data_IF_198648129284
#
_entry.id   IF_198648129284
#
_cell.length_a   1.000
_cell.length_b   1.000
_cell.length_c   1.000
_cell.angle_alpha   90.00
_cell.angle_beta   90.00
_cell.angle_gamma   90.00
#
_symmetry.space_group_name_H-M   'P 1'
#
loop_
_entity.id
_entity.type
_entity.pdbx_description
1 polymer ?
#
# COMPACT_ATOMS: atom_id res chain seq x y z
N UNK A 1 -27.33 12.28 -11.41
CA UNK A 1 -26.13 12.11 -11.33
C UNK A 1 -25.45 11.46 -11.64
N UNK A 2 -24.63 11.21 -12.82
CA UNK A 2 -23.13 10.59 -12.99
C UNK A 2 -22.45 10.34 -11.69
N UNK A 3 -22.17 9.53 -11.10
CA UNK A 3 -21.07 9.21 -10.29
C UNK A 3 -20.25 8.78 -11.07
N UNK A 4 -19.06 9.62 -11.33
CA UNK A 4 -17.76 9.46 -12.17
C UNK A 4 -17.18 8.34 -11.18
N UNK A 5 -17.06 7.11 -11.79
CA UNK A 5 -16.08 6.15 -11.13
C UNK A 5 -15.15 6.47 -10.43
N UNK A 6 -14.12 5.78 -10.07
CA UNK A 6 -13.07 5.39 -9.26
C UNK A 6 -12.31 5.77 -10.36
N UNK A 7 -11.29 6.84 -10.68
CA UNK A 7 -10.22 7.10 -11.27
C UNK A 7 -9.37 6.20 -11.27
N UNK A 8 -8.42 6.13 -12.56
CA UNK A 8 -7.89 5.30 -12.45
C UNK A 8 -6.91 4.91 -11.57
N UNK A 9 -5.62 6.16 -11.32
CA UNK A 9 -4.92 5.81 -9.76
C UNK A 9 -5.90 5.62 -8.63
N UNK A 10 -7.26 6.12 -8.58
CA UNK A 10 -7.92 5.00 -7.62
C UNK A 10 -7.78 3.73 -7.96
N UNK A 11 -8.28 3.29 -8.70
CA UNK A 11 -8.35 1.42 -9.44
C UNK A 11 -6.84 0.85 -8.95
N UNK A 12 -5.89 1.75 -9.36
CA UNK A 12 -4.18 1.23 -9.11
C UNK A 12 -4.24 1.15 -7.60
N UNK A 13 -4.54 2.26 -6.77
CA UNK A 13 -4.34 1.77 -5.14
C UNK A 13 -5.32 0.85 -4.37
N UNK A 14 -6.28 0.76 -5.81
CA UNK A 14 -7.23 -0.47 -4.89
C UNK A 14 -6.70 -1.66 -5.22
N UNK A 15 -5.90 -2.34 -6.55
CA UNK A 15 -5.38 -3.29 -7.01
C UNK A 15 -3.95 -3.77 -5.66
N UNK A 16 -3.50 -2.36 -5.18
CA UNK A 16 -2.10 -2.46 -4.81
C UNK A 16 -3.12 -2.92 -3.10
N UNK A 17 -3.80 -2.38 -2.67
CA UNK A 17 -4.06 -2.76 -1.70
C UNK A 17 -4.56 -4.34 -1.36
N UNK A 18 -5.56 -4.74 -2.85
CA UNK A 18 -5.71 -6.23 -2.75
C UNK A 18 -4.32 -6.90 -2.79
N UNK A 19 -3.68 -6.69 -3.40
CA UNK A 19 -2.41 -7.53 -3.48
C UNK A 19 -1.72 -7.59 -2.08
N UNK A 20 -1.46 -6.46 -1.19
CA UNK A 20 -1.26 -6.65 0.20
C UNK A 20 -2.02 -6.81 0.59
N UNK A 21 -3.47 -7.29 0.81
CA UNK A 21 -4.23 -8.02 1.42
C UNK A 21 -4.15 -9.52 1.29
N UNK A 22 -3.72 -9.79 -0.41
CA UNK A 22 -3.78 -11.20 -0.28
C UNK A 22 -2.40 -11.87 -0.02
N UNK A 23 -1.50 -10.84 0.25
CA UNK A 23 -0.38 -11.58 0.34
C UNK A 23 0.15 -11.67 2.18
N UNK A 24 -0.89 -10.88 2.77
CA UNK A 24 -0.70 -10.56 4.30
C UNK A 24 -1.31 -11.67 4.82
N UNK A 25 -2.84 -12.53 3.92
CA UNK A 25 -3.72 -13.00 4.27
C UNK A 25 -3.38 -14.46 4.42
N UNK A 26 -2.26 -14.91 3.20
CA UNK A 26 -1.90 -16.14 2.47
C UNK A 26 -0.94 -17.14 3.60
N UNK A 27 -0.47 -16.67 4.37
CA UNK A 27 0.24 -17.72 5.28
C UNK A 27 -0.83 -18.05 6.31
N UNK A 28 -1.80 -17.02 6.82
CA UNK A 28 -3.14 -17.88 7.18
C UNK A 28 -3.94 -18.57 6.49
N UNK A 29 -3.83 -18.64 5.54
CA UNK A 29 -5.16 -19.52 4.81
C UNK A 29 -4.13 -20.52 3.91
N UNK A 30 -2.86 -20.34 3.74
CA UNK A 30 -2.31 -21.67 3.26
C UNK A 30 -1.45 -22.34 4.49
N UNK A 31 -1.36 -21.75 5.58
CA UNK A 31 -0.22 -22.39 6.58
C UNK A 31 1.48 -22.62 6.26
N UNK A 32 1.46 -21.45 4.93
CA UNK A 32 2.75 -21.20 4.16
C UNK A 32 3.31 -20.31 4.99
N UNK A 33 5.25 -20.55 4.56
CA UNK A 33 5.74 -19.10 4.90
C UNK A 33 5.12 -17.65 4.78
N UNK A 34 5.51 -16.96 5.42
CA UNK A 34 5.71 -15.55 5.23
C UNK A 34 5.54 -14.86 4.23
N UNK A 35 5.42 -13.89 3.61
CA UNK A 35 5.94 -13.28 2.23
C UNK A 35 7.24 -12.37 2.70
N UNK A 36 7.81 -12.35 1.79
CA UNK A 36 9.13 -10.93 1.87
C UNK A 36 8.87 -9.99 2.42
N UNK A 37 9.64 -9.35 3.54
CA UNK A 37 9.83 -8.33 4.24
C UNK A 37 9.46 -6.84 2.87
N UNK A 38 10.63 -7.27 2.48
CA UNK A 38 11.30 -6.41 0.78
C UNK A 38 9.83 -6.43 -0.02
N UNK A 39 9.16 -7.25 -0.77
CA UNK A 39 7.97 -7.44 -1.36
C UNK A 39 6.93 -6.94 -1.03
N UNK A 40 6.77 -6.64 0.57
CA UNK A 40 5.33 -5.78 1.05
C UNK A 40 5.91 -4.47 0.90
N UNK A 41 7.50 -4.16 1.45
CA UNK A 41 8.11 -2.78 1.34
C UNK A 41 7.67 -1.96 -0.05
N UNK A 42 8.56 -2.59 -0.66
CA UNK A 42 7.80 -2.58 -2.46
C UNK A 42 6.81 -2.11 -2.62
N UNK A 43 5.51 -3.08 -2.25
CA UNK A 43 4.63 -2.75 -2.40
C UNK A 43 3.51 -1.55 -1.98
N UNK A 44 3.92 -1.43 -0.31
CA UNK A 44 3.76 0.01 0.33
C UNK A 44 4.45 1.30 -0.66
N UNK A 45 5.16 1.25 -0.87
CA UNK A 45 5.85 2.34 -1.22
C UNK A 45 5.55 2.30 -2.93
N UNK A 46 4.98 1.65 -3.86
CA UNK A 46 4.50 1.71 -4.94
C UNK A 46 2.70 2.58 -4.29
N UNK A 47 2.30 1.85 -3.42
CA UNK A 47 1.01 2.33 -2.86
C UNK A 47 1.29 3.96 -2.27
N UNK A 48 2.12 4.32 -1.95
CA UNK A 48 2.82 5.34 -1.31
C UNK A 48 2.59 6.55 -2.55
N UNK A 49 3.44 5.84 -3.74
CA UNK A 49 3.78 7.06 -4.69
C UNK A 49 2.81 7.06 -5.50
N UNK A 50 1.46 6.39 -5.67
CA UNK A 50 -0.19 6.24 -5.77
C UNK A 50 -0.50 8.01 -5.16
N UNK A 51 -0.43 7.70 -3.90
CA UNK A 51 -1.51 8.29 -2.83
C UNK A 51 -0.77 9.93 -3.22
N UNK A 52 0.94 10.10 -2.94
CA UNK A 52 1.55 11.38 -3.17
C UNK A 52 0.91 11.99 -4.74
N UNK A 53 0.89 10.95 -5.28
CA UNK A 53 0.62 11.69 -7.16
C UNK A 53 -0.51 11.96 -6.95
N UNK A 54 -2.21 11.55 -6.05
CA UNK A 54 -3.50 11.99 -6.10
C UNK A 54 -3.39 13.17 -5.30
N UNK A 55 -2.20 13.29 -4.13
CA UNK A 55 -2.59 14.19 -3.33
C UNK A 55 -1.96 15.48 -4.28
N UNK A 56 -0.89 15.26 -4.87
CA UNK A 56 -0.72 16.62 -6.03
C UNK A 56 -1.64 16.73 -6.89
N UNK A 57 -3.28 16.21 -7.44
CA UNK A 57 -3.78 16.55 -8.25
C UNK A 57 -4.89 16.72 -7.63
N UNK A 58 -5.40 16.53 -6.49
CA UNK A 58 -6.44 16.87 -5.94
C UNK A 58 -6.31 17.15 -4.87
N UNK A 59 -6.39 18.67 -3.85
CA UNK A 59 -5.97 18.90 -2.53
C UNK A 59 -7.14 18.60 -1.75
N UNK A 60 -8.15 17.80 -2.31
CA UNK A 60 -9.20 17.46 -1.55
C UNK A 60 -8.60 15.90 -0.90
N UNK A 61 -8.09 15.52 -1.55
CA UNK A 61 -7.18 13.75 -1.15
C UNK A 61 -6.27 14.36 -0.59
N UNK A 62 -5.69 15.24 0.04
CA UNK A 62 -4.57 15.73 0.71
C UNK A 62 -5.04 14.64 2.40
N UNK A 63 -4.65 13.67 2.33
CA UNK A 63 -5.40 12.51 3.73
C UNK A 63 -3.82 12.42 4.59
N UNK A 64 -2.98 12.98 5.16
CA UNK A 64 -1.96 13.13 5.34
C UNK A 64 -1.65 11.34 6.09
N UNK A 65 -3.19 10.97 7.19
CA UNK A 65 -2.90 9.81 7.95
C UNK A 65 -2.50 8.53 6.97
N UNK A 66 -2.95 8.43 5.55
CA UNK A 66 -3.37 7.10 4.90
C UNK A 66 -1.43 7.05 4.08
N UNK A 67 -0.90 7.92 4.16
CA UNK A 67 0.22 7.45 3.21
C UNK A 67 1.44 7.57 4.29
N UNK A 68 1.17 8.70 5.85
CA UNK A 68 2.24 8.51 6.93
C UNK A 68 2.14 6.93 7.55
N UNK A 69 1.24 6.25 7.61
CA UNK A 69 1.04 4.54 7.70
C UNK A 69 1.73 3.74 7.34
N UNK A 70 2.11 3.92 5.62
CA UNK A 70 2.62 3.12 4.59
C UNK A 70 4.35 4.07 4.68
N UNK A 71 4.30 4.88 5.22
CA UNK A 71 5.74 5.23 5.49
C UNK A 71 6.10 4.69 6.85
N UNK A 72 5.50 4.55 8.03
CA UNK A 72 6.04 4.13 9.22
C UNK A 72 5.93 2.41 9.17
N UNK A 73 5.20 1.47 7.92
CA UNK A 73 4.78 0.28 7.63
C UNK A 73 6.36 -0.20 6.90
N UNK A 74 6.73 0.93 6.03
CA UNK A 74 7.85 0.74 5.23
C UNK A 74 9.35 0.36 6.10
N UNK A 75 9.09 1.44 6.73
CA UNK A 75 10.62 2.11 7.70
C UNK A 75 10.28 0.85 8.82
N UNK A 76 9.44 0.13 9.09
CA UNK A 76 9.28 -0.69 10.11
C UNK A 76 9.84 -2.30 9.95
N UNK A 77 9.37 -2.92 8.31
CA UNK A 77 9.61 -3.34 7.55
C UNK A 77 11.21 -3.78 7.21
N UNK A 78 11.42 -2.50 6.53
CA UNK A 78 13.08 -2.44 6.46
C UNK A 78 13.67 -2.76 7.66
N UNK A 79 13.61 -1.98 8.55
CA UNK A 79 14.65 -2.26 10.32
C UNK A 79 14.48 -3.66 10.53
N UNK A 80 13.42 -4.45 10.26
CA UNK A 80 13.12 -5.66 10.86
C UNK A 80 13.93 -6.21 10.22
N UNK A 81 14.08 -6.06 8.72
CA UNK A 81 15.16 -6.77 7.70
C UNK A 81 16.32 -6.83 7.18
N UNK A 82 16.59 -5.73 8.30
CA UNK A 82 18.26 -5.46 8.72
C UNK A 82 18.42 -5.99 9.91
N UNK A 83 18.45 -6.14 10.28
CA UNK A 83 18.30 -7.06 11.57
C UNK A 83 17.70 -7.95 11.61
N UNK A 84 17.40 -9.11 10.52
CA UNK A 84 17.91 -10.63 10.52
C UNK A 84 19.38 -11.02 9.64
#
# INVERSE_FOLDING_TARGET
>A
MNRAGPGPLTAVSLLLLLLLAGLLLWPLLSGGPPPSPYLIAGLLFARLGVQVWRAQRDERLKRPSSWAIDLLLIALLLWVASNQ
#
